data_IF_326461696615
#
_entry.id   IF_326461696615
#
_cell.length_a   1.000
_cell.length_b   1.000
_cell.length_c   1.000
_cell.angle_alpha   90.00
_cell.angle_beta   90.00
_cell.angle_gamma   90.00
#
_symmetry.space_group_name_H-M   'P 1'
#
loop_
_entity.id
_entity.type
_entity.pdbx_description
1 polymer ?
#
# COMPACT_ATOMS: atom_id res chain seq x y z
N UNK A 1 -12.57 -29.72 26.36
CA UNK A 1 -10.89 -29.59 26.03
C UNK A 1 -10.30 -29.92 26.93
N UNK A 2 -9.24 -30.59 26.50
CA UNK A 2 -7.87 -31.02 27.64
C UNK A 2 -6.66 -30.04 27.84
N UNK A 3 -6.28 -29.22 28.55
CA UNK A 3 -5.40 -28.41 29.33
C UNK A 3 -4.07 -29.58 29.81
N UNK A 4 -2.83 -28.29 29.19
CA UNK A 4 -1.84 -28.73 29.99
C UNK A 4 -1.76 -27.42 30.95
N UNK A 5 -0.85 -27.41 32.27
CA UNK A 5 -0.09 -26.44 32.73
C UNK A 5 1.19 -26.21 32.58
N UNK A 6 1.56 -24.57 32.23
CA UNK A 6 2.63 -23.94 32.06
C UNK A 6 2.95 -22.86 32.74
N UNK A 7 3.98 -22.76 33.52
CA UNK A 7 4.38 -22.09 33.87
C UNK A 7 5.64 -20.51 33.32
N UNK A 8 5.07 -19.27 33.58
CA UNK A 8 5.82 -18.04 33.79
C UNK A 8 5.84 -17.35 34.99
N UNK A 9 7.03 -15.95 34.81
CA UNK A 9 7.36 -15.32 36.49
C UNK A 9 6.49 -14.74 37.54
N UNK A 10 5.32 -15.22 36.53
CA UNK A 10 3.78 -14.71 37.52
C UNK A 10 3.32 -16.10 37.86
N UNK A 11 3.97 -17.05 38.06
CA UNK A 11 2.92 -18.41 38.19
C UNK A 11 2.23 -19.47 37.20
N UNK A 12 1.76 -20.13 37.52
CA UNK A 12 0.87 -21.24 36.52
C UNK A 12 -0.05 -20.56 35.97
N UNK A 13 -0.60 -21.37 34.57
CA UNK A 13 -1.49 -20.70 33.41
C UNK A 13 -1.80 -22.39 33.04
N UNK A 14 -3.38 -22.14 32.58
CA UNK A 14 -3.94 -23.52 31.83
C UNK A 14 -3.78 -23.04 30.37
N UNK A 15 -3.14 -23.88 29.49
CA UNK A 15 -2.91 -23.52 28.17
C UNK A 15 -3.66 -25.35 27.23
N UNK A 16 -4.37 -25.07 26.41
CA UNK A 16 -4.69 -25.95 25.75
C UNK A 16 -3.72 -27.06 25.58
N UNK A 17 -3.87 -28.12 25.37
CA UNK A 17 -3.11 -29.09 25.46
C UNK A 17 -2.41 -29.54 23.95
N UNK A 18 -3.20 -29.13 23.27
CA UNK A 18 -3.10 -29.19 21.37
C UNK A 18 -2.03 -28.29 20.74
N UNK A 19 -1.94 -27.17 21.75
CA UNK A 19 -0.89 -25.76 21.03
C UNK A 19 0.45 -25.70 21.26
N UNK A 20 0.61 -25.23 20.40
CA UNK A 20 2.54 -24.80 20.20
C UNK A 20 2.75 -23.73 21.08
N UNK A 21 1.86 -22.65 21.98
CA UNK A 21 2.15 -21.61 22.44
C UNK A 21 2.51 -22.11 24.19
N UNK A 22 2.66 -20.85 24.79
CA UNK A 22 2.92 -21.45 26.10
C UNK A 22 2.33 -20.09 27.12
N UNK A 23 3.02 -20.03 28.45
CA UNK A 23 2.35 -19.42 29.31
C UNK A 23 1.74 -17.71 29.09
N UNK A 24 3.04 -17.03 28.51
CA UNK A 24 2.89 -15.48 28.01
C UNK A 24 2.14 -15.68 26.81
N UNK A 25 2.14 -16.32 26.14
CA UNK A 25 1.22 -16.15 25.04
C UNK A 25 -0.30 -16.49 25.57
N UNK A 26 -0.93 -17.20 26.47
CA UNK A 26 -1.89 -17.55 27.43
C UNK A 26 -2.27 -16.36 27.93
N UNK A 27 -1.54 -15.87 28.40
CA UNK A 27 -1.75 -14.98 29.08
C UNK A 27 -2.26 -13.13 28.27
N UNK A 28 -1.68 -13.02 27.37
CA UNK A 28 -1.84 -12.53 26.17
C UNK A 28 -3.19 -12.73 25.74
N UNK A 29 -3.91 -13.43 25.79
CA UNK A 29 -4.80 -13.69 24.88
C UNK A 29 -6.35 -13.57 25.79
N UNK A 30 -5.72 -14.44 27.02
CA UNK A 30 -6.92 -13.90 28.29
C UNK A 30 -7.15 -12.46 28.43
N UNK A 31 -6.02 -11.62 28.79
CA UNK A 31 -5.52 -9.94 28.92
C UNK A 31 -6.29 -9.27 28.11
N UNK A 32 -6.08 -9.36 26.71
CA UNK A 32 -6.09 -8.61 25.49
C UNK A 32 -7.80 -9.16 24.71
N UNK A 33 -8.74 -8.58 25.02
CA UNK A 33 -10.20 -9.21 24.55
C UNK A 33 -10.87 -8.00 23.37
N UNK A 34 -9.92 -7.40 22.89
CA UNK A 34 -10.45 -7.01 21.81
C UNK A 34 -10.26 -7.13 20.85
N UNK A 35 -11.89 -6.57 20.07
CA UNK A 35 -11.29 -6.95 18.34
C UNK A 35 -11.21 -8.36 17.86
N UNK A 36 -11.18 -9.41 18.76
CA UNK A 36 -10.71 -10.81 18.47
C UNK A 36 -10.85 -11.19 17.04
N UNK A 37 -11.79 -11.20 16.34
CA UNK A 37 -12.12 -11.50 15.23
C UNK A 37 -11.75 -10.90 13.96
N UNK A 38 -11.20 -9.97 14.34
CA UNK A 38 -11.26 -8.57 12.94
C UNK A 38 -10.05 -8.42 12.95
N UNK A 39 -9.24 -7.91 14.11
CA UNK A 39 -7.83 -7.58 14.03
C UNK A 39 -6.97 -8.62 14.87
N UNK A 40 -6.43 -9.55 13.99
CA UNK A 40 -5.60 -10.53 14.56
C UNK A 40 -4.30 -9.25 14.12
N UNK A 41 -3.34 -9.94 14.33
CA UNK A 41 -2.00 -9.74 14.13
C UNK A 41 -1.49 -10.33 12.76
N UNK A 42 -0.70 -8.85 11.78
CA UNK A 42 -1.03 -9.87 9.85
C UNK A 42 0.29 -10.80 10.31
N UNK A 43 0.16 -11.94 9.37
CA UNK A 43 0.84 -12.88 9.41
C UNK A 43 2.02 -12.66 8.54
N UNK A 44 2.15 -11.66 7.94
CA UNK A 44 3.62 -10.76 7.10
C UNK A 44 4.22 -10.84 8.76
N UNK A 45 3.63 -10.25 9.98
CA UNK A 45 4.66 -9.74 11.00
C UNK A 45 5.21 -11.49 11.57
N UNK A 46 3.99 -12.47 11.10
CA UNK A 46 4.62 -14.22 12.11
C UNK A 46 5.56 -14.36 10.83
N UNK A 47 5.87 -14.11 9.97
CA UNK A 47 6.41 -14.70 8.63
C UNK A 47 8.11 -13.41 8.94
N UNK A 48 8.15 -12.44 9.04
CA UNK A 48 9.07 -11.44 9.46
C UNK A 48 9.82 -12.09 10.80
N UNK A 49 9.32 -12.49 12.19
CA UNK A 49 9.84 -13.17 13.35
C UNK A 49 10.16 -14.34 12.83
N UNK A 50 9.57 -15.13 11.57
CA UNK A 50 10.63 -16.34 11.46
C UNK A 50 11.83 -16.41 11.30
N UNK A 51 11.68 -15.18 10.41
CA UNK A 51 13.12 -14.71 9.42
C UNK A 51 14.02 -14.46 10.55
N UNK A 52 13.61 -13.28 11.48
CA UNK A 52 14.73 -12.66 12.67
C UNK A 52 15.10 -13.99 13.82
N UNK A 53 14.18 -15.26 13.85
CA UNK A 53 14.49 -16.11 14.56
C UNK A 53 15.88 -17.06 14.12
N UNK A 54 15.17 -16.95 12.70
CA UNK A 54 16.44 -18.47 11.95
C UNK A 54 17.72 -17.57 12.05
N UNK A 55 17.52 -16.14 11.52
CA UNK A 55 19.08 -15.22 11.69
C UNK A 55 19.75 -15.36 13.09
N UNK A 56 18.48 -14.95 13.93
CA UNK A 56 19.10 -14.68 14.80
C UNK A 56 20.19 -16.19 15.37
N UNK A 57 19.45 -17.30 15.08
CA UNK A 57 19.82 -18.63 15.81
C UNK A 57 21.35 -19.09 15.07
N UNK A 58 21.00 -18.60 13.37
CA UNK A 58 22.21 -18.84 12.97
C UNK A 58 24.10 -18.26 13.41
N UNK A 59 23.32 -16.53 13.73
CA UNK A 59 24.45 -15.74 13.84
C UNK A 59 25.16 -16.28 15.29
N UNK A 60 24.12 -16.59 16.10
CA UNK A 60 24.87 -17.00 17.50
C UNK A 60 25.49 -18.41 17.69
N UNK A 61 24.67 -19.33 16.68
CA UNK A 61 25.70 -20.31 16.43
C UNK A 61 27.19 -20.20 16.05
N UNK A 62 27.25 -19.40 15.03
CA UNK A 62 28.83 -19.26 14.14
C UNK A 62 29.20 -18.39 15.67
N UNK A 63 29.21 -17.63 16.61
CA UNK A 63 29.65 -16.79 17.21
C UNK A 63 29.81 -17.54 18.51
N UNK A 64 29.28 -19.07 18.30
CA UNK A 64 29.36 -20.16 19.32
C UNK A 64 28.82 -19.87 20.74
N UNK A 65 27.73 -19.33 20.60
CA UNK A 65 26.74 -19.14 21.79
C UNK A 65 25.50 -20.28 21.80
N UNK A 66 25.17 -20.55 20.70
CA UNK A 66 23.79 -21.48 20.70
C UNK A 66 24.39 -23.03 20.06
N UNK A 67 24.37 -24.14 20.61
CA UNK A 67 24.20 -25.58 19.86
C UNK A 67 24.21 -25.46 18.37
N UNK A 68 25.08 -26.36 17.89
CA UNK A 68 24.49 -26.91 16.14
C UNK A 68 22.78 -27.24 16.42
N UNK A 69 22.81 -28.22 17.22
CA UNK A 69 21.37 -28.40 17.61
C UNK A 69 20.10 -27.48 17.69
N UNK A 70 20.40 -27.22 18.21
CA UNK A 70 19.03 -25.74 18.78
C UNK A 70 19.03 -24.89 17.56
N UNK A 71 20.32 -24.17 16.95
CA UNK A 71 19.97 -24.28 15.74
C UNK A 71 19.37 -24.28 14.59
N UNK A 72 19.98 -25.43 14.54
CA UNK A 72 18.74 -26.42 13.67
C UNK A 72 17.43 -26.95 13.43
N UNK A 73 17.47 -26.97 15.07
CA UNK A 73 15.63 -27.11 15.43
C UNK A 73 14.90 -25.66 15.46
N UNK A 74 15.64 -24.75 15.60
CA UNK A 74 15.22 -23.52 15.20
C UNK A 74 14.68 -23.19 14.21
N UNK A 75 15.64 -23.20 13.33
CA UNK A 75 15.50 -23.23 11.60
C UNK A 75 14.34 -23.85 11.08
N UNK A 76 14.31 -25.40 11.26
CA UNK A 76 13.05 -25.97 10.96
C UNK A 76 12.37 -25.45 11.02
N UNK A 77 11.67 -25.22 12.46
CA UNK A 77 9.95 -24.92 12.52
C UNK A 77 10.16 -23.50 12.08
N UNK A 78 10.99 -22.29 11.96
CA UNK A 78 10.94 -21.07 11.23
C UNK A 78 10.70 -21.50 9.69
N UNK A 79 10.94 -22.38 8.97
CA UNK A 79 10.76 -23.28 7.64
C UNK A 79 8.98 -23.48 7.84
N UNK A 80 8.82 -24.07 8.60
CA UNK A 80 7.01 -24.23 8.98
C UNK A 80 6.58 -23.50 8.70
N UNK A 81 6.58 -21.89 9.67
CA UNK A 81 5.86 -20.89 9.71
C UNK A 81 6.23 -20.36 8.20
N UNK A 82 7.28 -19.80 7.39
CA UNK A 82 7.40 -19.71 6.77
C UNK A 82 6.29 -20.37 5.63
N UNK A 83 6.43 -21.86 5.59
CA UNK A 83 5.64 -22.35 4.99
C UNK A 83 4.03 -22.33 5.25
N UNK A 84 3.64 -21.47 5.86
CA UNK A 84 2.46 -21.23 6.77
C UNK A 84 1.69 -22.65 7.61
N UNK A 85 2.44 -24.07 8.07
CA UNK A 85 2.07 -25.23 8.30
C UNK A 85 1.65 -24.72 10.08
N UNK A 86 1.93 -23.51 10.60
CA UNK A 86 1.73 -23.23 11.76
C UNK A 86 1.11 -21.82 12.47
N UNK A 87 0.04 -21.31 11.38
CA UNK A 87 -0.41 -20.24 10.71
C UNK A 87 -2.14 -20.10 12.45
N UNK A 88 -2.29 -21.31 12.82
CA UNK A 88 -3.39 -21.37 13.45
C UNK A 88 -2.25 -21.35 14.91
N UNK A 89 -0.94 -21.00 15.26
CA UNK A 89 -0.38 -20.90 16.66
C UNK A 89 -0.20 -19.90 17.05
N UNK A 90 -0.57 -18.12 15.92
CA UNK A 90 -0.52 -17.09 15.96
C UNK A 90 -1.69 -16.36 16.32
N UNK A 91 -2.70 -16.76 18.10
CA UNK A 91 -4.08 -16.02 17.97
C UNK A 91 -3.92 -14.42 18.32
N UNK A 92 -2.64 -13.93 18.76
CA UNK A 92 -2.89 -12.34 19.47
C UNK A 92 -3.59 -11.49 18.64
N UNK A 93 -3.99 -10.84 19.11
CA UNK A 93 -4.46 -9.56 18.39
C UNK A 93 -3.69 -7.80 18.31
N UNK A 94 -3.70 -7.34 17.01
CA UNK A 94 -3.39 -6.16 17.45
C UNK A 94 -2.90 -5.05 18.57
N UNK A 95 -4.30 -4.97 19.52
CA UNK A 95 -5.01 -4.43 20.71
C UNK A 95 -3.68 -5.43 21.63
N UNK A 96 -2.44 -5.19 21.85
CA UNK A 96 -1.42 -5.64 22.99
C UNK A 96 -0.59 -4.50 23.43
N UNK A 97 0.39 -5.31 24.17
CA UNK A 97 1.57 -4.38 24.57
C UNK A 97 1.94 -3.58 23.67
N UNK A 98 2.21 -2.00 23.58
CA UNK A 98 2.59 -1.25 22.22
C UNK A 98 4.55 -1.41 21.79
N UNK A 99 4.44 -2.35 22.43
CA UNK A 99 6.20 -3.02 22.08
C UNK A 99 6.25 -4.21 21.48
N UNK A 100 4.94 -4.59 21.50
CA UNK A 100 4.69 -6.39 20.46
C UNK A 100 5.61 -7.24 21.40
N UNK A 101 5.77 -7.21 22.42
CA UNK A 101 6.47 -8.00 23.29
C UNK A 101 5.76 -9.57 23.41
N UNK A 102 4.06 -9.44 23.32
CA UNK A 102 3.42 -11.37 23.23
C UNK A 102 3.55 -11.36 22.32
N UNK A 103 3.65 -10.65 21.06
CA UNK A 103 3.98 -11.52 19.45
C UNK A 103 5.20 -11.77 19.34
N UNK A 104 6.43 -11.32 20.07
CA UNK A 104 7.69 -11.69 20.16
C UNK A 104 7.91 -12.91 20.99
N UNK A 105 7.04 -13.21 22.25
CA UNK A 105 6.75 -14.48 22.92
C UNK A 105 6.31 -15.76 22.05
N UNK A 106 4.83 -14.92 21.66
CA UNK A 106 4.25 -16.33 20.70
C UNK A 106 4.74 -16.61 19.84
N UNK A 107 5.97 -16.03 19.19
CA UNK A 107 7.28 -16.96 18.25
C UNK A 107 7.87 -17.64 19.01
N UNK A 108 8.55 -17.18 20.10
CA UNK A 108 9.49 -17.83 20.64
C UNK A 108 8.80 -18.80 21.13
N UNK A 109 7.71 -19.29 22.04
CA UNK A 109 7.19 -20.25 22.84
C UNK A 109 6.46 -21.41 21.68
N UNK A 110 6.11 -20.45 20.10
CA UNK A 110 5.57 -21.64 19.12
C UNK A 110 7.00 -22.10 18.79
N UNK A 111 8.20 -21.58 18.49
CA UNK A 111 9.51 -22.18 18.03
C UNK A 111 9.57 -23.10 18.66
N UNK A 112 9.95 -22.85 20.38
CA UNK A 112 10.78 -23.65 21.06
C UNK A 112 9.93 -24.83 21.78
N UNK A 113 8.34 -25.29 21.48
CA UNK A 113 7.44 -26.26 21.66
C UNK A 113 7.50 -26.93 20.60
N UNK A 114 7.31 -26.25 19.13
CA UNK A 114 7.09 -27.46 18.25
C UNK A 114 8.72 -27.45 17.67
N UNK A 115 9.82 -27.31 17.88
CA UNK A 115 11.01 -27.94 18.02
C UNK A 115 11.03 -29.24 19.03
N UNK A 116 10.69 -28.60 20.14
CA UNK A 116 10.48 -29.83 21.31
C UNK A 116 10.21 -31.22 20.57
N UNK A 117 9.03 -31.18 19.71
CA UNK A 117 8.17 -32.17 19.84
C UNK A 117 8.76 -32.96 18.30
N UNK A 118 9.12 -32.05 17.38
CA UNK A 118 10.01 -32.48 16.23
C UNK A 118 11.40 -33.61 16.80
N UNK A 119 11.65 -33.03 17.81
CA UNK A 119 13.20 -33.96 18.30
C UNK A 119 12.13 -34.83 19.07
N UNK A 120 11.04 -35.58 19.14
CA UNK A 120 10.56 -36.52 19.70
C UNK A 120 9.63 -36.26 21.55
N UNK A 121 9.81 -35.06 22.01
CA UNK A 121 9.33 -35.16 23.55
C UNK A 121 7.49 -34.52 22.67
N UNK A 122 7.23 -34.41 24.41
CA UNK A 122 5.84 -34.42 24.30
C UNK A 122 5.42 -32.50 24.66
N UNK A 123 4.34 -32.05 24.69
CA UNK A 123 3.98 -30.83 24.99
C UNK A 123 3.96 -30.75 26.49
N UNK A 124 3.43 -31.85 27.04
CA UNK A 124 3.21 -31.89 28.39
C UNK A 124 4.71 -32.07 29.78
N UNK A 125 5.88 -32.84 28.38
CA UNK A 125 7.32 -32.70 29.16
C UNK A 125 7.58 -31.33 30.08
N UNK A 126 7.73 -31.11 31.28
CA UNK A 126 8.16 -30.02 32.04
C UNK A 126 9.43 -29.26 31.28
N UNK A 127 10.47 -29.84 31.17
CA UNK A 127 11.50 -29.24 30.54
C UNK A 127 11.83 -29.67 29.06
N UNK A 128 11.46 -28.20 28.11
CA UNK A 128 11.34 -28.25 26.81
C UNK A 128 13.18 -28.54 26.59
N UNK A 129 13.54 -29.37 25.52
CA UNK A 129 14.61 -28.72 24.43
C UNK A 129 15.14 -27.69 24.11
N UNK A 130 14.67 -27.01 24.01
CA UNK A 130 15.09 -25.48 23.85
C UNK A 130 14.03 -24.49 24.35
N UNK A 131 14.60 -23.42 25.55
CA UNK A 131 14.05 -22.51 25.81
C UNK A 131 13.70 -21.33 25.33
N UNK A 132 12.26 -20.98 25.11
CA UNK A 132 11.66 -20.04 24.49
C UNK A 132 12.65 -18.50 24.64
N UNK A 133 13.21 -17.98 25.98
CA UNK A 133 13.51 -16.90 26.61
C UNK A 133 15.32 -17.74 25.97
N UNK A 134 15.95 -17.98 26.29
CA UNK A 134 17.84 -18.35 26.65
C UNK A 134 17.96 -18.71 24.82
N UNK A 135 17.25 -20.00 24.34
CA UNK A 135 17.76 -20.20 23.08
C UNK A 135 17.28 -19.58 22.08
N UNK A 136 15.45 -19.67 21.82
CA UNK A 136 14.72 -18.59 20.84
C UNK A 136 15.33 -17.21 20.41
N UNK A 137 14.98 -16.47 22.22
CA UNK A 137 15.50 -15.12 21.90
C UNK A 137 16.67 -14.11 22.38
N UNK A 138 17.89 -15.54 22.11
CA UNK A 138 19.11 -15.41 22.43
C UNK A 138 19.60 -14.18 22.08
N UNK A 139 20.31 -13.12 22.41
CA UNK A 139 20.81 -11.93 21.84
C UNK A 139 19.97 -11.24 21.61
N UNK A 140 18.29 -10.57 22.12
CA UNK A 140 17.74 -9.84 21.62
C UNK A 140 16.66 -9.56 22.95
N UNK A 141 15.98 -8.52 22.52
CA UNK A 141 14.78 -8.11 23.02
C UNK A 141 13.46 -7.54 22.46
N UNK A 142 12.08 -7.85 22.96
CA UNK A 142 11.17 -7.67 21.95
C UNK A 142 11.54 -6.16 21.58
N UNK A 143 12.02 -5.12 21.76
CA UNK A 143 12.23 -3.89 21.62
C UNK A 143 13.06 -3.52 20.20
N UNK A 144 13.76 -4.23 20.08
CA UNK A 144 14.41 -4.67 18.62
C UNK A 144 14.25 -5.48 17.45
N UNK A 145 13.69 -7.04 18.12
CA UNK A 145 12.51 -7.77 17.07
C UNK A 145 11.65 -7.30 16.98
N UNK A 146 10.68 -6.59 17.45
CA UNK A 146 9.20 -6.07 16.72
C UNK A 146 9.60 -4.81 15.55
N UNK A 147 10.22 -3.93 15.75
CA UNK A 147 10.60 -2.76 14.91
C UNK A 147 11.45 -3.65 13.83
N UNK A 148 12.22 -4.37 13.61
CA UNK A 148 12.62 -5.11 12.86
C UNK A 148 11.55 -5.93 11.59
N UNK A 149 11.02 -6.86 12.53
CA UNK A 149 9.82 -7.32 11.66
C UNK A 149 8.65 -6.44 11.20
N UNK A 150 8.59 -5.32 11.67
CA UNK A 150 7.67 -4.52 11.19
C UNK A 150 8.14 -3.64 9.73
N UNK A 151 9.86 -3.69 9.25
CA UNK A 151 10.65 -3.10 8.67
C UNK A 151 10.39 -4.51 7.30
N UNK A 152 10.96 -5.49 7.95
CA UNK A 152 11.14 -6.76 6.85
C UNK A 152 9.61 -6.92 6.62
N UNK A 153 8.28 -6.90 7.06
CA UNK A 153 6.80 -7.16 6.60
C UNK A 153 6.65 -5.84 5.79
N UNK A 154 6.42 -4.51 6.05
CA UNK A 154 6.44 -3.70 5.08
C UNK A 154 7.56 -3.54 3.88
N UNK A 155 8.85 -3.83 3.89
CA UNK A 155 9.53 -3.96 2.70
C UNK A 155 8.64 -4.93 1.43
N UNK A 156 8.69 -6.16 2.46
CA UNK A 156 7.97 -7.41 1.68
C UNK A 156 7.03 -7.02 0.52
N UNK A 157 5.79 -6.55 1.24
CA UNK A 157 4.63 -6.27 1.00
C UNK A 157 4.44 -4.90 -0.32
N UNK A 158 5.56 -4.08 0.26
CA UNK A 158 5.77 -3.03 -1.07
C UNK A 158 6.46 -3.59 -2.34
N UNK A 159 7.02 -4.48 -2.33
CA UNK A 159 7.60 -4.80 -3.45
C UNK A 159 6.97 -6.52 -3.64
N UNK A 160 6.60 -7.15 -3.11
CA UNK A 160 5.69 -8.53 -3.40
C UNK A 160 4.09 -7.98 -3.66
N UNK A 161 3.64 -7.13 -3.36
CA UNK A 161 2.14 -6.82 -3.77
C UNK A 161 2.13 -5.08 -4.48
N UNK A 162 2.71 -4.08 -3.63
CA UNK A 162 1.95 -2.76 -3.86
C UNK A 162 3.06 -2.10 -4.73
N UNK A 163 4.11 -2.64 -4.98
CA UNK A 163 4.57 -1.81 -6.20
C UNK A 163 4.31 -2.87 -8.01
N UNK A 164 4.29 -4.31 -7.72
CA UNK A 164 3.39 -4.58 -8.66
C UNK A 164 2.32 -3.96 -9.16
N UNK A 165 1.22 -3.94 -8.36
CA UNK A 165 -0.09 -3.44 -8.42
C UNK A 165 -0.47 -2.18 -9.25
N UNK A 166 0.65 -0.81 -8.94
CA UNK A 166 0.63 0.16 -9.43
C UNK A 166 1.17 0.33 -11.06
N UNK A 167 2.59 -0.52 -10.79
CA UNK A 167 3.38 -0.64 -12.16
C UNK A 167 1.74 -1.05 -13.29
N UNK A 168 1.58 -2.35 -12.80
CA UNK A 168 0.64 -2.96 -13.89
C UNK A 168 -0.72 -1.60 -14.56
N UNK A 169 -1.14 -1.24 -13.36
CA UNK A 169 -2.13 0.13 -13.97
C UNK A 169 -1.46 0.91 -14.63
N UNK A 170 -0.35 1.37 -14.06
CA UNK A 170 0.75 2.62 -14.59
C UNK A 170 0.81 2.35 -16.13
N UNK A 171 1.18 1.09 -16.49
CA UNK A 171 2.00 0.31 -17.99
C UNK A 171 0.45 0.62 -18.73
N UNK A 172 -0.62 -0.19 -18.49
CA UNK A 172 -2.15 -0.21 -18.93
C UNK A 172 -2.17 1.55 -19.39
N UNK A 173 -2.47 2.01 -18.41
CA UNK A 173 -2.46 3.69 -18.89
C UNK A 173 -1.93 4.53 -20.05
N UNK A 174 -0.65 3.85 -19.53
CA UNK A 174 0.46 4.50 -20.69
C UNK A 174 0.49 3.70 -22.10
N UNK A 175 0.00 2.75 -22.14
CA UNK A 175 -0.19 1.53 -23.67
C UNK A 175 -1.71 2.55 -23.48
N UNK A 176 -2.67 3.05 -23.26
CA UNK A 176 -3.60 3.87 -23.64
C UNK A 176 -3.22 5.13 -24.01
N UNK A 177 -2.91 6.18 -22.86
CA UNK A 177 -2.56 7.32 -23.54
C UNK A 177 -1.64 7.00 -24.70
N UNK A 178 -0.78 6.47 -25.30
CA UNK A 178 -0.51 6.42 -26.97
C UNK A 178 -1.19 5.79 -27.71
N UNK A 179 -1.90 4.89 -27.27
CA UNK A 179 -3.21 4.66 -28.28
C UNK A 179 -3.91 5.78 -28.72
N UNK A 180 -4.65 6.92 -27.82
CA UNK A 180 -5.57 7.83 -28.12
C UNK A 180 -4.98 9.02 -28.35
N UNK A 181 -3.15 9.19 -28.39
CA UNK A 181 -2.89 10.51 -28.31
C UNK A 181 -3.62 11.36 -29.77
N UNK A 182 -3.82 10.96 -30.86
CA UNK A 182 -4.47 11.44 -31.67
C UNK A 182 -6.25 11.96 -31.65
N UNK A 183 -6.62 11.43 -30.68
CA UNK A 183 -8.24 11.63 -30.18
C UNK A 183 -8.35 12.98 -29.28
N UNK A 184 -8.95 14.07 -30.10
CA UNK A 184 -8.75 15.61 -30.04
C UNK A 184 -10.31 15.44 -29.39
N UNK A 185 -10.06 16.31 -27.83
CA UNK A 185 -11.59 16.49 -26.91
C UNK A 185 -11.45 17.73 -26.51
N UNK A 186 -12.57 18.03 -26.09
CA UNK A 186 -12.35 19.21 -25.03
C UNK A 186 -11.73 19.45 -23.28
N UNK A 187 -11.37 19.84 -22.96
CA UNK A 187 -10.22 20.45 -21.83
C UNK A 187 -11.39 20.71 -20.89
N UNK A 188 -11.65 20.26 -19.67
CA UNK A 188 -12.26 20.83 -18.47
C UNK A 188 -11.74 20.90 -17.38
N UNK A 189 -12.00 22.12 -16.99
CA UNK A 189 -11.07 23.39 -15.80
C UNK A 189 -12.51 23.67 -14.97
N UNK A 190 -12.31 23.91 -13.32
CA UNK A 190 -13.38 23.85 -12.32
C UNK A 190 -14.71 23.11 -13.40
N UNK A 191 -14.59 21.91 -14.18
CA UNK A 191 -15.69 20.93 -14.23
C UNK A 191 -16.93 21.77 -15.67
N UNK A 192 -15.74 22.59 -16.00
CA UNK A 192 -16.94 23.92 -17.21
C UNK A 192 -15.46 23.52 -18.18
N UNK A 193 -16.25 23.62 -19.45
CA UNK A 193 -15.69 23.85 -21.05
C UNK A 193 -14.45 24.63 -20.52
N UNK A 194 -13.29 23.84 -21.39
CA UNK A 194 -11.84 24.48 -21.27
C UNK A 194 -11.41 24.63 -22.57
N UNK A 195 -9.91 24.48 -23.33
CA UNK A 195 -9.75 24.41 -24.54
C UNK A 195 -8.97 23.28 -24.52
N UNK A 196 -9.19 22.95 -26.03
CA UNK A 196 -8.83 21.30 -26.43
C UNK A 196 -7.61 21.16 -25.94
N UNK A 197 -7.48 19.29 -25.76
CA UNK A 197 -6.17 18.74 -25.65
C UNK A 197 -6.91 17.28 -26.34
N UNK A 198 -5.82 15.94 -26.37
CA UNK A 198 -6.00 14.86 -26.95
C UNK A 198 -6.39 13.88 -25.42
N UNK A 199 -7.09 12.90 -25.58
CA UNK A 199 -7.15 12.20 -24.68
C UNK A 199 -6.30 11.43 -23.75
N UNK A 200 -5.10 10.78 -25.09
CA UNK A 200 -3.75 10.56 -24.87
C UNK A 200 -3.14 11.97 -23.58
N UNK A 201 -3.14 12.68 -23.75
CA UNK A 201 -2.62 14.04 -23.09
C UNK A 201 -3.33 13.68 -21.72
N UNK A 202 -4.30 13.50 -21.53
CA UNK A 202 -5.15 13.49 -20.54
C UNK A 202 -4.73 11.97 -19.39
N UNK A 203 -4.98 11.33 -19.98
CA UNK A 203 -4.05 10.07 -19.36
C UNK A 203 -2.89 9.92 -19.20
N UNK A 204 -1.92 10.76 -19.71
CA UNK A 204 -0.49 11.03 -19.93
C UNK A 204 -0.44 11.60 -18.35
N UNK A 205 -0.98 12.39 -18.25
CA UNK A 205 -1.54 13.36 -16.75
C UNK A 205 -1.20 12.27 -15.43
N UNK A 206 -2.11 11.15 -15.81
CA UNK A 206 -2.29 9.92 -14.66
C UNK A 206 -1.03 8.76 -14.76
N UNK A 207 -0.47 8.26 -15.59
CA UNK A 207 0.81 8.06 -16.05
C UNK A 207 1.07 8.36 -14.92
N UNK A 208 1.92 10.01 -15.14
CA UNK A 208 2.86 10.83 -14.49
C UNK A 208 2.80 10.84 -13.09
N UNK A 209 1.88 10.71 -12.10
CA UNK A 209 1.33 10.46 -11.17
C UNK A 209 1.94 9.20 -10.63
N UNK A 210 0.92 7.99 -11.47
CA UNK A 210 1.75 6.59 -10.88
C UNK A 210 2.96 6.34 -10.98
N UNK A 211 3.55 7.18 -11.92
CA UNK A 211 5.33 7.29 -12.40
C UNK A 211 6.10 7.72 -11.09
N UNK A 212 5.32 9.06 -10.85
CA UNK A 212 5.88 9.69 -9.23
C UNK A 212 5.44 8.96 -7.96
N UNK A 213 4.29 8.80 -7.85
CA UNK A 213 4.15 7.20 -7.21
C UNK A 213 4.71 6.42 -6.39
N UNK A 214 5.24 5.84 -7.76
CA UNK A 214 6.68 4.49 -7.69
C UNK A 214 7.57 4.99 -7.28
N UNK A 215 8.21 5.72 -7.60
CA UNK A 215 8.99 6.58 -7.17
C UNK A 215 9.36 7.28 -6.34
N UNK A 216 8.38 7.55 -5.40
CA UNK A 216 8.30 8.07 -4.27
C UNK A 216 8.37 6.61 -3.19
N UNK A 217 7.64 5.46 -3.08
CA UNK A 217 8.09 4.56 -2.55
C UNK A 217 8.98 3.73 -2.30
N UNK A 218 9.88 3.80 -4.05
CA UNK A 218 11.24 3.20 -3.76
C UNK A 218 12.13 4.01 -3.12
N UNK A 219 11.94 5.30 -2.99
CA UNK A 219 12.99 6.39 -2.26
C UNK A 219 12.99 5.64 -0.69
N UNK A 220 11.95 5.36 -0.16
CA UNK A 220 11.45 4.96 1.08
C UNK A 220 12.28 3.96 1.56
N UNK A 221 12.48 2.61 0.47
CA UNK A 221 12.91 1.91 0.84
C UNK A 221 14.00 1.22 1.33
N UNK A 222 15.21 2.63 1.62
CA UNK A 222 16.48 2.44 1.92
C UNK A 222 16.35 2.46 3.50
N UNK A 223 15.62 3.64 4.12
CA UNK A 223 14.80 3.60 5.41
C UNK A 223 14.43 2.37 5.86
N UNK A 224 13.85 1.90 5.54
CA UNK A 224 13.21 0.82 5.53
C UNK A 224 13.82 -0.72 5.51
N UNK A 225 15.18 -0.52 4.63
CA UNK A 225 16.07 -1.51 5.13
C UNK A 225 17.02 -1.79 5.94
N UNK A 226 16.82 -0.31 6.97
CA UNK A 226 17.75 -0.60 8.12
C UNK A 226 17.01 -1.16 9.50
N UNK A 227 17.55 -2.05 9.80
CA UNK A 227 16.93 -2.93 11.25
C UNK A 227 17.77 -2.63 12.36
N UNK A 228 16.84 -2.47 13.70
CA UNK A 228 17.05 -2.13 14.79
C UNK A 228 17.22 -2.96 15.60
N UNK A 229 16.82 -4.28 15.21
CA UNK A 229 18.00 -5.85 15.31
C UNK A 229 19.42 -5.87 16.06
N UNK A 230 19.69 -6.17 17.40
CA UNK A 230 20.97 -5.50 17.96
C UNK A 230 21.00 -4.49 19.17
N UNK A 231 19.71 -4.17 18.97
CA UNK A 231 20.18 -2.92 19.69
C UNK A 231 19.48 -3.09 21.17
N UNK A 232 18.99 -4.15 20.82
CA UNK A 232 18.50 -4.91 22.35
C UNK A 232 17.11 -3.93 23.49
N UNK A 233 17.72 -3.90 24.44
CA UNK A 233 16.39 -3.49 25.11
C UNK A 233 16.73 -2.05 24.99
N UNK A 234 17.31 -1.23 24.78
CA UNK A 234 17.53 0.54 24.71
C UNK A 234 18.28 0.98 23.48
N UNK A 235 18.88 0.02 22.86
CA UNK A 235 20.17 0.12 21.86
C UNK A 235 21.42 0.09 22.16
N UNK A 236 21.78 -0.31 23.41
CA UNK A 236 22.90 -0.12 24.06
C UNK A 236 24.00 -1.49 22.96
N UNK A 237 22.37 -2.37 22.75
CA UNK A 237 23.48 -3.95 22.22
C UNK A 237 23.78 -4.52 23.44
N UNK A 238 23.40 -4.44 24.66
CA UNK A 238 23.71 -5.53 26.09
C UNK A 238 23.49 -6.53 26.02
N UNK A 239 24.48 -7.88 26.58
CA UNK A 239 24.30 -9.15 26.34
C UNK A 239 24.42 -9.56 24.81
N UNK A 240 24.77 -9.06 23.75
CA UNK A 240 25.17 -9.41 22.28
C UNK A 240 26.52 -9.90 22.07
N UNK A 241 26.49 -11.09 21.30
CA UNK A 241 28.01 -11.62 21.18
C UNK A 241 28.75 -9.72 20.24
N UNK A 242 30.08 -9.73 20.00
CA UNK A 242 30.69 -8.50 18.94
C UNK A 242 30.28 -8.67 17.54
N UNK A 243 29.61 -7.50 16.89
CA UNK A 243 29.01 -7.97 15.75
C UNK A 243 27.67 -8.00 15.74
N UNK A 244 27.11 -8.97 16.22
CA UNK A 244 25.85 -9.32 16.27
C UNK A 244 24.56 -8.73 15.30
N UNK A 245 24.71 -7.27 15.35
CA UNK A 245 23.56 -6.61 14.44
C UNK A 245 24.00 -6.59 13.17
N UNK A 246 25.17 -6.50 12.69
CA UNK A 246 25.72 -6.49 11.60
C UNK A 246 25.36 -7.89 10.66
N UNK A 247 25.79 -9.07 11.60
CA UNK A 247 26.00 -10.06 11.20
C UNK A 247 24.69 -10.86 11.28
N UNK A 248 23.73 -10.53 12.31
CA UNK A 248 22.19 -10.64 12.25
C UNK A 248 21.18 -10.16 11.16
N UNK A 249 21.42 -9.43 10.44
CA UNK A 249 21.22 -8.21 9.21
C UNK A 249 21.50 -9.05 7.96
N UNK A 250 22.96 -9.04 8.20
CA UNK A 250 23.37 -9.78 6.65
C UNK A 250 22.47 -11.27 6.72
N UNK A 251 22.52 -11.87 7.54
CA UNK A 251 21.57 -13.20 7.63
C UNK A 251 20.56 -12.99 7.05
N UNK A 252 19.70 -11.98 7.53
CA UNK A 252 18.07 -11.79 7.34
C UNK A 252 17.95 -11.26 5.81
N UNK A 253 19.08 -10.50 5.23
CA UNK A 253 19.42 -10.51 4.09
C UNK A 253 19.59 -11.68 3.11
N UNK A 254 20.58 -12.28 3.31
CA UNK A 254 20.67 -13.63 2.67
C UNK A 254 19.47 -14.44 2.73
N UNK A 255 18.43 -14.29 3.73
CA UNK A 255 17.26 -15.39 3.81
C UNK A 255 16.38 -14.89 2.76
N UNK A 256 16.24 -13.58 2.88
CA UNK A 256 14.89 -12.67 2.56
C UNK A 256 15.42 -12.39 1.10
N UNK A 257 16.89 -12.28 0.38
CA UNK A 257 17.06 -11.95 -0.85
C UNK A 257 16.93 -10.43 -0.73
N UNK A 258 16.63 -9.63 0.33
CA UNK A 258 16.24 -8.13 0.16
C UNK A 258 17.54 -7.64 0.73
N UNK A 259 17.88 -6.60 0.52
CA UNK A 259 19.06 -5.18 0.88
C UNK A 259 18.80 -4.90 2.18
N UNK A 260 18.89 -5.88 3.44
CA UNK A 260 18.65 -5.13 4.69
C UNK A 260 19.90 -5.20 4.99
N UNK A 261 20.07 -3.91 6.01
CA UNK A 261 21.34 -3.96 6.66
C UNK A 261 21.42 -3.65 8.14
N UNK A 262 22.26 -3.44 9.23
CA UNK A 262 21.97 -3.21 10.67
C UNK A 262 21.83 -1.57 10.55
N UNK A 263 20.80 -1.08 11.57
CA UNK A 263 20.62 0.65 11.31
C UNK A 263 22.04 1.19 11.98
N UNK A 264 22.02 2.38 11.48
CA UNK A 264 22.92 3.54 12.26
C UNK A 264 23.06 3.96 12.95
N UNK A 265 21.89 3.79 13.75
CA UNK A 265 21.57 4.63 15.10
C UNK A 265 20.06 3.50 15.47
N UNK A 266 21.01 2.78 16.87
CA UNK A 266 19.76 2.12 17.55
C UNK A 266 18.68 2.36 18.18
N UNK A 267 19.27 4.29 19.03
CA UNK A 267 18.65 4.42 19.69
C UNK A 267 17.10 5.07 19.14
N UNK A 268 17.37 5.86 17.76
CA UNK A 268 16.35 5.86 16.75
C UNK A 268 15.30 4.93 16.15
N UNK A 269 16.11 3.80 15.73
CA UNK A 269 15.24 2.32 14.98
C UNK A 269 14.28 1.89 16.39
N UNK A 270 14.76 2.22 17.94
CA UNK A 270 13.43 1.22 18.73
C UNK A 270 13.03 2.33 18.97
N UNK A 271 12.81 3.59 19.17
CA UNK A 271 12.04 4.61 19.78
C UNK A 271 10.89 5.52 18.44
N UNK A 272 11.48 6.09 17.28
CA UNK A 272 11.12 6.79 16.33
C UNK A 272 9.93 6.27 15.28
N UNK A 273 10.52 4.93 14.52
CA UNK A 273 9.66 4.22 13.66
C UNK A 273 9.38 5.57 12.53
N UNK A 274 10.65 6.40 12.24
CA UNK A 274 10.36 7.59 10.81
C UNK A 274 10.40 6.86 9.45
N UNK A 275 10.51 5.82 9.48
CA UNK A 275 10.72 4.46 8.32
C UNK A 275 9.66 4.41 7.96
N UNK A 276 8.60 4.13 9.07
CA UNK A 276 7.40 3.41 8.89
C UNK A 276 6.25 4.66 8.43
N UNK A 277 6.33 5.91 8.76
CA UNK A 277 5.89 7.15 8.53
C UNK A 277 6.08 7.79 6.85
N UNK A 278 7.33 8.11 7.02
CA UNK A 278 7.92 7.77 5.77
C UNK A 278 7.92 6.84 4.29
N UNK A 279 7.38 5.85 4.61
CA UNK A 279 7.12 4.78 3.81
C UNK A 279 5.42 4.61 3.30
N UNK A 280 4.56 4.92 4.55
CA UNK A 280 2.96 5.29 4.47
C UNK A 280 2.83 6.43 3.73
N UNK A 281 3.58 7.64 3.83
CA UNK A 281 3.53 8.89 3.40
C UNK A 281 3.97 9.10 2.12
N UNK A 282 4.39 8.12 1.37
CA UNK A 282 4.29 7.56 -0.06
C UNK A 282 3.32 6.88 -0.69
N UNK A 283 2.50 6.21 0.71
CA UNK A 283 1.66 5.40 0.31
C UNK A 283 0.31 6.10 -0.09
N UNK A 284 0.26 7.42 0.78
CA UNK A 284 -0.76 8.22 0.63
C UNK A 284 -0.52 9.35 -0.36
N UNK A 285 0.13 9.63 -1.01
CA UNK A 285 0.47 10.27 -2.38
C UNK A 285 -0.14 9.47 -3.19
N UNK A 286 0.33 8.03 -3.65
CA UNK A 286 -0.45 7.07 -4.02
C UNK A 286 -2.00 7.55 -4.13
N UNK A 287 -2.60 7.28 -3.00
CA UNK A 287 -3.64 7.22 -2.39
C UNK A 287 -4.59 8.47 -3.53
N UNK A 288 -3.79 9.41 -3.19
CA UNK A 288 -4.45 11.02 -3.63
C UNK A 288 -4.44 10.80 -4.62
N UNK A 289 -3.62 10.38 -5.66
CA UNK A 289 -3.16 10.40 -7.24
C UNK A 289 -4.12 8.99 -7.67
N UNK A 290 -4.46 8.06 -6.86
CA UNK A 290 -5.68 7.05 -7.16
C UNK A 290 -7.15 7.24 -7.10
N UNK A 291 -7.45 8.43 -6.12
CA UNK A 291 -8.98 8.91 -6.04
C UNK A 291 -8.83 9.47 -7.11
N UNK A 292 -8.11 10.83 -7.60
CA UNK A 292 -8.46 11.70 -8.76
C UNK A 292 -8.55 10.79 -10.13
N UNK A 293 -7.63 9.70 -10.11
CA UNK A 293 -7.53 8.74 -11.66
C UNK A 293 -8.99 8.19 -11.35
N UNK A 294 -9.72 8.21 -10.38
CA UNK A 294 -10.65 7.12 -10.36
C UNK A 294 -12.15 8.26 -10.86
N UNK A 295 -11.97 9.01 -10.02
CA UNK A 295 -13.22 10.04 -10.19
C UNK A 295 -13.11 10.71 -11.27
N UNK A 296 -11.92 11.07 -12.27
CA UNK A 296 -11.95 11.54 -13.57
C UNK A 296 -12.26 10.06 -14.46
N UNK A 297 -11.90 9.23 -14.43
CA UNK A 297 -12.14 7.93 -15.40
C UNK A 297 -14.12 7.89 -15.21
N UNK A 298 -14.39 7.77 -13.88
CA UNK A 298 -15.82 7.61 -13.47
C UNK A 298 -16.76 8.68 -14.44
N UNK A 299 -16.09 10.05 -14.57
CA UNK A 299 -16.89 11.47 -14.24
C UNK A 299 -16.80 10.94 -16.15
N UNK A 300 -15.84 10.80 -16.81
CA UNK A 300 -16.13 11.05 -18.42
C UNK A 300 -16.55 9.82 -18.94
N UNK A 301 -16.92 8.48 -18.15
CA UNK A 301 -18.11 7.60 -18.50
C UNK A 301 -19.30 7.98 -17.85
N UNK A 302 -19.62 9.05 -17.35
CA UNK A 302 -21.05 9.62 -16.84
C UNK A 302 -22.24 9.19 -17.81
N UNK A 303 -23.00 8.59 -17.46
CA UNK A 303 -24.18 8.58 -18.17
C UNK A 303 -25.20 6.84 -18.55
N UNK A 304 -24.89 6.51 -19.78
CA UNK A 304 -24.17 7.01 -20.69
C UNK A 304 -25.02 8.03 -21.74
N UNK A 305 -26.17 7.81 -21.49
CA UNK A 305 -26.66 9.33 -22.73
C UNK A 305 -26.97 10.81 -22.00
N UNK A 306 -27.24 10.70 -20.72
CA UNK A 306 -27.63 11.85 -19.42
C UNK A 306 -26.41 12.43 -18.67
N UNK A 307 -24.83 11.88 -19.32
CA UNK A 307 -23.82 12.56 -18.85
C UNK A 307 -22.15 12.92 -19.89
N UNK A 308 -21.41 12.69 -19.35
CA UNK A 308 -20.29 13.17 -20.23
C UNK A 308 -19.95 12.40 -21.22
N UNK A 309 -20.20 11.05 -21.07
CA UNK A 309 -20.02 9.66 -21.52
C UNK A 309 -19.39 9.76 -22.91
N UNK A 310 -17.65 9.89 -22.72
CA UNK A 310 -16.62 10.61 -23.19
C UNK A 310 -15.59 9.17 -23.34
N UNK A 311 -16.37 8.48 -22.34
CA UNK A 311 -14.99 6.86 -22.58
C UNK A 311 -16.32 5.89 -21.89
N UNK A 312 -15.97 4.61 -22.76
CA UNK A 312 -16.70 3.33 -22.38
C UNK A 312 -15.85 3.09 -21.12
N UNK A 313 -16.64 1.97 -20.30
CA UNK A 313 -15.48 1.20 -19.25
C UNK A 313 -16.44 -0.33 -19.33
N UNK A 314 -15.73 -1.14 -18.80
CA UNK A 314 -16.38 -2.66 -18.82
C UNK A 314 -17.62 -2.60 -17.69
N UNK A 315 -18.16 -3.42 -17.77
CA UNK A 315 -19.65 -3.71 -17.32
C UNK A 315 -19.29 -5.15 -16.39
N UNK A 316 -19.24 -5.18 -15.06
CA UNK A 316 -18.66 -5.88 -14.52
C UNK A 316 -19.92 -7.14 -13.67
N UNK A 317 -21.06 -6.44 -13.22
CA UNK A 317 -21.83 -6.94 -12.80
C UNK A 317 -23.66 -5.80 -12.73
N UNK A 318 -24.40 -6.19 -12.62
CA UNK A 318 -25.88 -5.77 -12.83
C UNK A 318 -25.77 -5.04 -11.27
N UNK A 319 -25.94 -3.05 -12.08
CA UNK A 319 -26.10 -1.98 -10.93
C UNK A 319 -27.28 -1.79 -10.17
N UNK A 320 -28.54 -2.25 -10.36
CA UNK A 320 -29.27 -2.19 -9.76
C UNK A 320 -30.48 -3.26 -9.51
N UNK A 321 -31.11 -3.35 -8.22
CA UNK A 321 -32.16 -4.03 -8.25
C UNK A 321 -33.29 -4.19 -8.61
N UNK A 322 -33.79 -2.75 -9.37
CA UNK A 322 -35.26 -1.89 -9.51
C UNK A 322 -34.56 -1.45 -10.53
N UNK A 323 -33.79 -0.97 -10.96
CA UNK A 323 -33.39 -0.11 -13.03
C UNK A 323 -33.02 -1.41 -13.94
N UNK A 324 -33.69 -2.31 -14.10
CA UNK A 324 -32.89 -2.98 -15.19
C UNK A 324 -32.18 -2.63 -16.54
N UNK A 325 -31.14 -3.18 -16.42
CA UNK A 325 -29.72 -2.83 -17.28
C UNK A 325 -28.94 -1.48 -16.88
N UNK A 326 -29.24 -1.24 -16.01
CA UNK A 326 -28.25 -0.10 -15.45
C UNK A 326 -26.91 -1.03 -15.28
N UNK A 327 -25.68 -0.10 -15.28
CA UNK A 327 -24.33 -0.33 -15.01
C UNK A 327 -23.82 0.90 -14.29
N UNK A 328 -22.82 0.64 -12.95
CA UNK A 328 -22.28 1.48 -12.29
C UNK A 328 -20.62 1.25 -12.90
N UNK A 329 -19.89 2.34 -12.48
CA UNK A 329 -18.50 1.98 -12.42
C UNK A 329 -18.11 1.83 -11.10
N UNK A 330 -17.91 0.27 -10.95
CA UNK A 330 -18.05 -0.30 -9.40
C UNK A 330 -16.71 0.01 -8.92
N UNK A 331 -15.72 -0.70 -10.17
CA UNK A 331 -14.50 -0.55 -10.05
C UNK A 331 -13.93 0.80 -9.30
N UNK A 332 -14.06 2.13 -9.90
CA UNK A 332 -13.62 3.40 -9.45
C UNK A 332 -14.67 3.85 -8.21
N UNK A 333 -15.69 2.83 -7.96
CA UNK A 333 -15.77 3.17 -6.54
C UNK A 333 -15.00 2.82 -5.12
N UNK A 334 -14.93 1.25 -5.95
CA UNK A 334 -13.87 0.40 -4.53
C UNK A 334 -12.74 1.09 -4.68
N UNK A 335 -11.91 1.55 -5.83
CA UNK A 335 -10.90 2.16 -5.80
C UNK A 335 -10.67 3.56 -5.05
N UNK A 336 -11.37 4.59 -4.84
CA UNK A 336 -11.87 6.01 -4.08
C UNK A 336 -12.56 5.49 -3.12
N UNK A 337 -12.88 4.36 -2.32
CA UNK A 337 -13.23 3.53 -0.69
C UNK A 337 -11.63 3.47 -0.06
N UNK A 338 -10.61 2.15 -1.43
CA UNK A 338 -9.34 2.20 -1.08
C UNK A 338 -9.05 3.06 -0.82
N UNK A 339 -8.64 4.57 -1.39
CA UNK A 339 -7.61 6.02 -1.32
C UNK A 339 -8.25 6.26 0.31
N UNK A 340 -9.88 6.46 0.53
CA UNK A 340 -10.21 6.95 1.07
C UNK A 340 -9.44 6.00 2.78
N UNK A 341 -9.41 4.67 2.63
CA UNK A 341 -9.20 4.29 4.05
C UNK A 341 -7.77 4.17 4.18
N UNK A 342 -6.55 4.28 3.33
CA UNK A 342 -5.21 4.36 2.82
C UNK A 342 -5.01 5.99 3.90
N UNK A 343 -5.79 6.90 3.26
CA UNK A 343 -5.66 8.30 4.09
C UNK A 343 -6.13 8.39 5.62
N UNK A 344 -6.73 7.70 5.73
CA UNK A 344 -7.54 7.83 7.40
C UNK A 344 -6.24 6.81 7.97
N UNK A 345 -5.89 5.68 7.46
CA UNK A 345 -4.65 5.05 8.27
C UNK A 345 -3.49 5.76 8.49
N UNK A 346 -3.46 6.76 7.54
CA UNK A 346 -1.91 7.79 7.79
C UNK A 346 -2.32 8.69 8.43
N UNK A 347 -3.27 8.94 9.19
CA UNK A 347 -3.29 9.27 10.18
C UNK A 347 -2.68 9.01 11.36
N UNK A 348 -3.47 7.42 11.43
CA UNK A 348 -3.15 6.98 12.81
C UNK A 348 -1.71 6.49 13.16
N UNK A 349 -1.33 6.18 11.96
CA UNK A 349 0.54 5.76 11.70
C UNK A 349 0.99 6.91 12.22
N UNK A 350 0.63 8.37 11.85
CA UNK A 350 1.30 9.91 11.93
C UNK A 350 1.52 9.92 13.91
N UNK A 351 0.16 9.42 14.49
CA UNK A 351 0.32 9.87 16.02
C UNK A 351 1.17 8.91 16.20
N UNK A 352 0.95 7.57 16.15
CA UNK A 352 1.37 6.66 16.76
C UNK A 352 3.12 6.89 16.59
N UNK A 353 3.57 7.56 15.20
CA UNK A 353 4.81 7.88 15.09
C UNK A 353 5.57 8.60 16.42
N UNK A 354 4.32 9.99 16.33
CA UNK A 354 4.91 11.11 16.97
C UNK A 354 5.06 10.51 18.56
N UNK A 355 4.20 9.49 18.64
CA UNK A 355 3.75 8.86 20.72
C UNK A 355 4.58 8.31 21.08
N UNK A 356 6.27 8.44 20.86
CA UNK A 356 7.48 7.59 21.45
C UNK A 356 8.28 7.95 22.41
N UNK A 357 8.55 7.77 23.92
CA UNK A 357 8.85 8.56 24.81
C UNK A 357 10.22 7.55 25.15
N UNK A 358 11.21 8.59 25.04
CA UNK A 358 12.67 8.63 25.42
C UNK A 358 13.44 7.18 24.74
N UNK A 359 13.31 6.08 24.93
CA UNK A 359 14.12 4.61 24.18
C UNK A 359 13.35 3.87 23.69
N UNK A 360 12.14 4.15 24.11
CA UNK A 360 10.83 2.92 22.96
C UNK A 360 9.52 3.58 22.37
N UNK A 361 9.21 3.35 21.54
CA UNK A 361 7.50 3.70 20.97
C UNK A 361 6.98 2.65 21.26
N UNK A 362 5.29 2.70 21.29
CA UNK A 362 5.10 1.60 22.09
C UNK A 362 3.42 1.74 21.43
N UNK A 363 3.42 2.02 20.02
CA UNK A 363 2.56 2.11 19.12
C UNK A 363 2.72 0.97 18.19
N UNK A 364 3.58 0.67 18.04
CA UNK A 364 4.66 -0.56 17.29
C UNK A 364 3.22 -1.22 16.80
N UNK A 365 2.28 -2.07 17.05
CA UNK A 365 1.41 -2.74 16.70
C UNK A 365 0.05 -2.56 15.71
N UNK A 366 -0.24 -1.58 16.22
CA UNK A 366 -1.38 -0.43 15.40
C UNK A 366 -0.65 0.06 14.23
N UNK A 367 0.74 0.42 14.25
CA UNK A 367 0.99 1.52 13.12
C UNK A 367 1.32 0.19 12.10
N UNK A 368 1.81 -1.07 12.47
CA UNK A 368 2.19 -1.97 11.60
C UNK A 368 1.17 -2.85 11.16
N UNK A 369 0.00 -2.80 11.63
CA UNK A 369 -1.13 -3.22 10.96
C UNK A 369 -1.64 -2.38 10.19
N UNK A 370 -1.49 -1.26 10.52
CA UNK A 370 -2.54 0.26 9.48
C UNK A 370 -1.34 0.16 7.90
N UNK A 371 -0.41 0.30 8.03
CA UNK A 371 0.24 -0.20 7.01
C UNK A 371 0.30 -1.06 6.25
N UNK A 372 0.47 -2.49 6.77
CA UNK A 372 0.19 -3.67 5.47
C UNK A 372 -0.90 -3.86 5.04
N UNK A 373 -2.22 -3.58 6.14
CA UNK A 373 -3.84 -3.01 5.05
C UNK A 373 -3.60 -2.35 4.16
N UNK A 374 -3.05 -1.09 4.62
CA UNK A 374 -2.90 0.33 3.01
C UNK A 374 -2.28 -0.54 2.19
N UNK A 375 -0.58 -1.03 2.56
CA UNK A 375 0.29 -1.69 1.11
C UNK A 375 -0.78 -2.31 0.62
N UNK A 376 -1.71 -3.44 0.87
CA UNK A 376 -2.35 -4.36 0.39
C UNK A 376 -3.04 -3.82 -0.49
N UNK A 377 -4.03 -2.89 0.07
CA UNK A 377 -5.34 -2.72 -0.24
C UNK A 377 -4.79 -1.66 -1.48
N UNK A 378 -3.73 -0.46 -1.42
CA UNK A 378 -3.39 -0.21 -2.68
C UNK A 378 -2.91 -1.19 -3.93
N UNK A 379 -1.82 -2.62 -3.59
CA UNK A 379 -1.69 -3.55 -4.66
C UNK A 379 -3.13 -3.84 -5.14
N UNK A 380 -3.67 -4.61 -4.51
CA UNK A 380 -4.80 -5.37 -4.85
C UNK A 380 -5.98 -4.46 -5.50
N UNK A 381 -6.17 -3.49 -5.10
CA UNK A 381 -6.81 -2.79 -5.65
C UNK A 381 -6.45 -1.62 -7.17
N UNK A 382 -5.33 -1.85 -7.01
CA UNK A 382 -4.96 -1.27 -8.57
C UNK A 382 -4.65 -2.39 -9.77
N UNK A 383 -4.60 -3.61 -9.58
CA UNK A 383 -4.38 -4.99 -9.46
C UNK A 383 -5.59 -5.18 -10.74
N UNK A 384 -6.98 -5.17 -9.21
CA UNK A 384 -8.29 -5.22 -9.73
C UNK A 384 -8.77 -4.11 -10.54
N UNK A 385 -8.72 -3.17 -10.78
CA UNK A 385 -8.85 -1.66 -11.18
C UNK A 385 -8.25 -2.30 -12.73
N UNK A 386 -6.85 -1.97 -13.08
CA UNK A 386 -6.61 -2.55 -14.00
C UNK A 386 -7.04 -3.55 -14.77
N UNK A 387 -7.09 -4.75 -14.49
CA UNK A 387 -7.96 -5.97 -14.94
C UNK A 387 -9.69 -5.74 -15.38
N UNK A 388 -9.81 -5.09 -14.27
CA UNK A 388 -11.37 -4.87 -14.55
C UNK A 388 -12.00 -3.68 -15.02
N UNK A 389 -11.17 -2.71 -15.17
CA UNK A 389 -11.36 -1.61 -15.70
C UNK A 389 -10.62 -0.88 -17.05
N UNK A 390 -9.39 -0.67 -16.79
CA UNK A 390 -8.06 0.02 -17.32
C UNK A 390 -8.20 -0.42 -18.27
N UNK A 391 -7.96 -1.81 -19.01
CA UNK A 391 -7.70 -2.84 -19.38
C UNK A 391 -8.91 -2.19 -20.76
N UNK A 392 -9.76 -2.11 -20.22
CA UNK A 392 -11.59 -1.85 -21.11
C UNK A 392 -11.71 -0.95 -21.51
N UNK A 393 -10.54 0.53 -21.20
CA UNK A 393 -11.72 1.57 -21.18
C UNK A 393 -10.99 1.76 -23.17
N UNK A 394 -12.62 2.42 -23.32
CA UNK A 394 -12.23 2.80 -25.04
C UNK A 394 -13.03 4.26 -25.12
N UNK A 395 -12.58 5.09 -26.19
CA UNK A 395 -13.24 6.21 -26.26
C UNK A 395 -14.58 6.27 -27.35
N UNK A 396 -15.46 7.15 -26.46
CA UNK A 396 -16.68 7.41 -27.42
C UNK A 396 -16.58 8.67 -28.69
N UNK A 397 -16.10 7.69 -29.42
CA UNK A 397 -15.85 8.83 -30.27
C UNK A 397 -16.87 9.66 -30.55
N UNK A 398 -18.05 9.19 -31.14
CA UNK A 398 -19.27 10.21 -31.61
C UNK A 398 -19.41 11.01 -30.14
N UNK A 399 -19.51 10.73 -29.13
CA UNK A 399 -19.78 12.30 -27.79
C UNK A 399 -18.43 12.80 -27.98
N UNK A 400 -17.02 12.71 -27.94
CA UNK A 400 -16.27 13.17 -27.59
C UNK A 400 -16.24 14.53 -28.69
N UNK A 401 -16.51 14.11 -29.71
CA UNK A 401 -16.23 15.23 -30.83
C UNK A 401 -18.03 15.65 -31.07
N UNK A 402 -19.20 15.52 -30.60
CA UNK A 402 -20.08 15.70 -30.14
C UNK A 402 -19.76 17.30 -29.60
N UNK A 403 -19.30 16.62 -28.13
CA UNK A 403 -19.06 17.64 -27.31
C UNK A 403 -17.95 18.91 -27.95
N UNK A 404 -17.32 18.04 -28.53
CA UNK A 404 -16.01 19.53 -29.02
C UNK A 404 -16.31 20.62 -29.95
N UNK A 405 -17.26 19.76 -30.96
CA UNK A 405 -18.61 20.92 -32.00
C UNK A 405 -18.95 21.63 -31.31
N UNK A 406 -19.12 21.52 -30.04
CA UNK A 406 -20.64 22.46 -29.51
C UNK A 406 -19.70 23.41 -28.47
N UNK A 407 -18.43 22.88 -28.16
CA UNK A 407 -17.54 23.57 -26.99
C UNK A 407 -17.37 24.98 -27.52
N UNK A 408 -17.79 26.41 -26.91
CA UNK A 408 -17.87 27.77 -27.32
C UNK A 408 -16.23 28.32 -26.82
N UNK A 409 -15.10 27.19 -26.31
CA UNK A 409 -13.82 27.95 -26.13
C UNK A 409 -12.83 27.47 -27.25
N UNK A 410 -13.41 27.24 -28.52
CA UNK A 410 -12.37 26.49 -29.53
C UNK A 410 -12.22 28.45 -29.77
N UNK A 411 -13.63 29.13 -29.29
CA UNK A 411 -13.00 30.47 -29.58
C UNK A 411 -11.47 31.22 -29.50
N UNK A 412 -11.32 30.68 -28.43
CA UNK A 412 -9.58 30.55 -28.54
C UNK A 412 -8.64 30.76 -29.14
N UNK A 413 -8.93 30.03 -30.07
CA UNK A 413 -8.10 30.42 -31.54
C UNK A 413 -8.30 31.61 -32.60
N UNK A 414 -8.90 31.91 -32.18
CA UNK A 414 -9.68 33.45 -32.59
C UNK A 414 -8.79 34.47 -31.99
N UNK A 415 -8.08 34.57 -30.97
CA UNK A 415 -7.45 35.64 -29.93
C UNK A 415 -6.49 36.22 -30.71
N UNK A 416 -5.79 35.46 -31.68
CA UNK A 416 -4.52 35.97 -31.86
C UNK A 416 -4.76 36.59 -33.77
N UNK A 417 -6.34 36.58 -33.75
CA UNK A 417 -6.57 37.12 -35.47
C UNK A 417 -7.08 38.12 -35.38
N UNK A 418 -8.19 37.86 -33.91
CA UNK A 418 -9.65 38.99 -34.31
C UNK A 418 -9.44 39.99 -33.14
N UNK A 419 -8.62 39.64 -32.07
CA UNK A 419 -8.32 39.71 -30.62
C UNK A 419 -9.46 39.02 -29.56
N UNK A 420 -9.17 39.49 -28.04
CA UNK A 420 -9.37 38.61 -27.05
C UNK A 420 -11.30 39.34 -26.90
N UNK A 421 -11.38 40.81 -27.12
CA UNK A 421 -12.46 41.03 -26.71
C UNK A 421 -13.73 41.06 -27.96
N UNK A 422 -13.07 41.03 -28.94
CA UNK A 422 -14.34 40.05 -30.11
C UNK A 422 -14.82 38.76 -30.12
N UNK A 423 -13.67 37.91 -30.01
CA UNK A 423 -12.98 36.72 -29.29
C UNK A 423 -14.65 36.16 -28.44
N UNK A 424 -14.41 36.85 -27.19
CA UNK A 424 -15.35 36.70 -26.27
C UNK A 424 -16.41 37.17 -26.33
N UNK A 425 -17.16 38.06 -27.53
CA UNK A 425 -18.97 38.82 -27.56
C UNK A 425 -18.68 37.89 -28.31
N UNK A 426 -18.13 36.89 -28.91
CA UNK A 426 -18.63 35.85 -30.65
C UNK A 426 -19.25 34.65 -29.52
N UNK A 427 -18.79 33.95 -28.40
CA UNK A 427 -18.61 33.52 -27.60
C UNK A 427 -19.84 33.87 -26.72
N UNK A 428 -19.64 34.61 -26.49
CA UNK A 428 -21.43 35.28 -24.99
C UNK A 428 -22.33 35.20 -26.00
N UNK A 429 -22.22 35.50 -27.17
CA UNK A 429 -23.41 35.91 -28.02
C UNK A 429 -23.99 34.76 -28.46
N UNK A 430 -22.88 33.56 -29.49
CA UNK A 430 -23.47 32.23 -29.26
C UNK A 430 -24.00 32.33 -28.11
N UNK A 431 -23.43 31.87 -27.09
CA UNK A 431 -24.12 30.94 -25.86
C UNK A 431 -25.34 31.43 -25.44
N UNK A 432 -25.86 32.96 -25.75
CA UNK A 432 -27.09 33.80 -25.33
C UNK A 432 -27.97 33.52 -26.98
N UNK A 433 -27.69 32.78 -27.84
CA UNK A 433 -28.90 32.78 -29.13
C UNK A 433 -28.92 31.21 -29.42
N UNK A 434 -27.83 30.39 -28.64
CA UNK A 434 -27.42 28.82 -29.01
C UNK A 434 -27.25 29.14 -30.25
N UNK A 435 -26.64 29.77 -30.84
CA UNK A 435 -25.91 29.36 -32.56
C UNK A 435 -24.62 28.69 -32.43
N UNK A 436 -24.21 28.22 -33.41
CA UNK A 436 -22.82 28.00 -33.37
C UNK A 436 -22.00 28.74 -32.97
N UNK A 437 -20.22 28.74 -32.57
CA UNK A 437 -19.63 30.12 -32.82
C UNK A 437 -19.52 30.52 -34.15
N UNK A 438 -18.96 30.10 -35.37
CA UNK A 438 -19.16 29.85 -37.08
C UNK A 438 -20.35 30.66 -37.03
N UNK A 439 -21.59 30.40 -36.78
CA UNK A 439 -22.61 31.44 -37.38
C UNK A 439 -22.63 32.61 -37.18
N UNK A 440 -22.30 32.87 -35.24
CA UNK A 440 -22.17 33.81 -34.85
C UNK A 440 -20.99 35.17 -35.40
N UNK A 441 -20.11 34.17 -35.42
CA UNK A 441 -18.80 35.19 -36.03
C UNK A 441 -19.15 35.84 -37.43
N UNK A 442 -19.68 35.03 -38.01
CA UNK A 442 -20.48 35.62 -39.63
C UNK A 442 -21.63 36.59 -39.27
N UNK A 443 -22.27 36.36 -38.57
CA UNK A 443 -23.31 37.22 -38.48
C UNK A 443 -23.32 38.41 -38.03
N UNK A 444 -21.70 38.51 -36.27
CA UNK A 444 -21.51 39.85 -36.41
C UNK A 444 -20.74 40.41 -37.19
N UNK A 445 -20.52 40.00 -38.76
CA UNK A 445 -19.38 40.38 -39.33
C UNK A 445 -17.84 40.46 -39.31
N UNK A 446 -17.40 39.57 -38.40
CA UNK A 446 -15.94 39.81 -37.56
C UNK A 446 -15.25 38.68 -38.50
N UNK A 447 -15.93 38.01 -39.34
CA UNK A 447 -14.86 36.84 -40.16
C UNK A 447 -15.74 36.36 -41.28
N UNK A 448 -15.23 35.38 -42.56
CA UNK A 448 -16.14 34.95 -43.22
C UNK A 448 -16.36 32.83 -42.43
N UNK A 449 -16.80 32.74 -43.21
CA UNK A 449 -16.92 30.87 -43.05
C UNK A 449 -15.89 30.23 -43.51
N UNK A 450 -15.25 30.86 -44.57
CA UNK A 450 -13.76 30.03 -45.14
C UNK A 450 -12.45 30.42 -43.81
N UNK A 451 -12.28 31.74 -43.25
CA UNK A 451 -11.38 32.24 -42.52
C UNK A 451 -11.99 31.59 -40.97
N UNK A 452 -13.17 31.41 -40.43
CA UNK A 452 -13.50 30.39 -39.66
C UNK A 452 -12.76 28.89 -39.75
N UNK A 453 -12.92 28.24 -40.64
CA UNK A 453 -12.52 26.68 -41.30
C UNK A 453 -10.99 26.69 -40.98
N UNK A 454 -10.27 27.88 -41.38
CA UNK A 454 -8.89 27.64 -41.56
C UNK A 454 -8.21 28.41 -40.04
N UNK A 455 -9.15 29.01 -39.09
CA UNK A 455 -8.23 29.44 -38.26
C UNK A 455 -8.82 28.62 -36.74
N UNK A 456 -10.13 28.03 -36.81
CA UNK A 456 -10.56 27.27 -36.07
C UNK A 456 -10.35 25.98 -36.00
N UNK A 457 -8.85 25.14 -35.74
CA UNK A 457 -8.51 23.95 -36.31
C UNK A 457 -8.36 23.31 -34.27
N UNK A 458 -9.12 22.32 -33.74
CA UNK A 458 -8.80 21.72 -32.69
C UNK A 458 -7.99 21.01 -32.37
N UNK A 459 -7.16 20.25 -33.70
CA UNK A 459 -5.79 19.36 -33.22
C UNK A 459 -4.34 20.60 -33.55
N UNK A 460 -4.84 21.76 -34.01
CA UNK A 460 -3.42 22.85 -33.90
C UNK A 460 -3.45 23.66 -32.22
N UNK A 461 -4.68 22.90 -31.75
CA UNK A 461 -4.96 23.87 -30.15
C UNK A 461 -4.20 22.85 -29.30
N UNK A 462 -3.72 21.99 -29.29
CA UNK A 462 -3.16 20.99 -28.79
C UNK A 462 -1.73 20.81 -27.93
N UNK A 463 -1.26 22.06 -28.61
CA UNK A 463 0.51 22.60 -28.39
C UNK A 463 0.53 20.92 -28.97
N UNK A 464 2.14 20.70 -28.82
CA UNK A 464 3.11 20.02 -28.88
C UNK A 464 3.05 18.60 -28.14
N UNK A 465 2.50 17.54 -29.47
CA UNK A 465 2.61 15.99 -28.89
C UNK A 465 3.65 15.65 -28.92
N UNK A 466 4.12 15.27 -27.68
CA UNK A 466 5.27 15.23 -27.25
C UNK A 466 5.75 13.26 -26.99
#
# INVERSE_FOLDING_TARGET
MEYRLEKDTMGTVQVPAHVYWGAQTQRSIENFKIARDTNKMPIEIVHAFAYIKKAAAITNFEAGILSKESCELISKVCDEILDNKLNDQFPLVVWQTGSGTQSNMNANEVIAYRAHVLNGGQLSDEKKIIHPNDDVNKSQSSNDTFPTAMHIAAYKILIECTLPGITQLRNTLDNKSNAFMHIVKIGRTHLMDATPLTLGQELSGYVAQLTHGLRTINNSLSHLSELALGGTAVGTGINTPPHYDVNVALNIANLTGLPFITAHNKFESLAAHDAIVEAHGALKTVACSLMKIANDIRLLASGPRCGIGELFIPDNEPGSSIMPGKVNPTQCEALTMVAAQVLGNDVAINIGGASGHFELNVFKPMMIYNFLHSARLIGEACMSFNEKCAIGIAPLEDNIKKNLDNSLMLVTALNTKIGYYKSAEIAQTAHKSGKTLKQTAVDLGYLTSEEFDEWVKPEQMVGKII
#
